data_IF_494710502484
#
_entry.id   IF_494710502484
#
_cell.length_a   1.000
_cell.length_b   1.000
_cell.length_c   1.000
_cell.angle_alpha   90.00
_cell.angle_beta   90.00
_cell.angle_gamma   90.00
#
_symmetry.space_group_name_H-M   'P 1'
#
loop_
_entity.id
_entity.type
_entity.pdbx_description
1 polymer ?
#
# COMPACT_ATOMS: atom_id res chain seq x y z
N UNK A 1 -8.09 28.26 -23.26
CA UNK A 1 -7.47 27.11 -23.22
C UNK A 1 -6.37 26.37 -22.08
N UNK A 2 -5.60 27.67 -21.33
CA UNK A 2 -4.69 27.79 -20.71
C UNK A 2 -5.06 27.87 -19.21
N UNK A 3 -6.47 28.52 -18.92
CA UNK A 3 -6.98 28.61 -18.19
C UNK A 3 -7.39 27.00 -17.24
N UNK A 4 -7.31 26.08 -17.87
CA UNK A 4 -7.88 24.94 -18.27
C UNK A 4 -7.11 23.80 -17.15
N UNK A 5 -6.21 24.27 -18.13
CA UNK A 5 -4.90 23.35 -17.99
C UNK A 5 -4.26 23.64 -16.51
N UNK A 6 -4.13 25.25 -15.70
CA UNK A 6 -3.91 25.59 -14.89
C UNK A 6 -4.78 24.81 -13.70
N UNK A 7 -5.73 24.94 -13.58
CA UNK A 7 -6.86 24.49 -12.92
C UNK A 7 -6.88 22.63 -12.51
N UNK A 8 -6.33 22.44 -13.46
CA UNK A 8 -6.18 20.61 -13.43
C UNK A 8 -4.95 20.40 -12.85
N UNK A 9 -3.70 21.10 -13.48
CA UNK A 9 -2.71 21.10 -12.49
C UNK A 9 -2.77 21.35 -11.15
N UNK A 10 -3.35 22.36 -10.58
CA UNK A 10 -3.86 22.19 -9.17
C UNK A 10 -4.64 21.11 -8.77
N UNK A 11 -5.77 20.91 -8.97
CA UNK A 11 -6.09 19.94 -8.70
C UNK A 11 -5.57 18.78 -8.71
N UNK A 12 -4.89 18.41 -9.25
CA UNK A 12 -3.84 17.54 -9.50
C UNK A 12 -3.43 17.25 -8.39
N UNK A 13 -2.07 18.33 -8.36
CA UNK A 13 -0.94 18.53 -7.62
C UNK A 13 -1.77 18.27 -5.74
N UNK A 14 -2.90 18.84 -5.70
CA UNK A 14 -3.75 19.00 -4.23
C UNK A 14 -3.87 17.64 -3.64
N UNK A 15 -4.16 16.79 -5.14
CA UNK A 15 -4.99 15.63 -4.59
C UNK A 15 -3.02 14.49 -4.34
N UNK A 16 -2.53 15.53 -4.94
CA UNK A 16 -1.21 14.27 -4.55
C UNK A 16 -0.72 14.68 -3.38
N UNK A 17 -0.45 15.89 -2.81
CA UNK A 17 0.00 15.88 -1.51
C UNK A 17 -0.97 15.49 -0.41
N UNK A 18 -2.17 15.48 -0.96
CA UNK A 18 -3.14 15.05 0.18
C UNK A 18 -2.96 13.49 0.46
N UNK A 19 -2.52 12.94 -0.12
CA UNK A 19 -2.29 11.39 -0.33
C UNK A 19 -1.21 11.16 -0.13
N UNK A 20 -0.15 12.16 -0.27
CA UNK A 20 1.75 11.96 0.53
C UNK A 20 1.08 12.21 1.92
N UNK A 21 0.14 12.92 2.64
CA UNK A 21 0.24 13.41 3.80
C UNK A 21 -0.57 12.14 4.75
N UNK A 22 -1.49 11.63 3.93
CA UNK A 22 -1.85 10.67 4.51
C UNK A 22 -1.44 9.29 4.15
N UNK A 23 -0.77 9.16 3.81
CA UNK A 23 0.37 8.28 3.74
C UNK A 23 1.54 8.09 4.77
N UNK A 24 2.33 9.35 4.86
CA UNK A 24 3.17 9.54 5.76
C UNK A 24 2.22 9.33 7.26
N UNK A 25 1.40 10.40 7.65
CA UNK A 25 0.52 9.68 8.91
C UNK A 25 0.09 8.43 9.41
N UNK A 26 -0.12 7.85 8.01
CA UNK A 26 -0.58 6.10 8.05
C UNK A 26 0.68 5.44 8.29
N UNK A 27 1.87 5.83 7.78
CA UNK A 27 3.29 4.99 8.53
C UNK A 27 3.81 5.23 9.20
N UNK A 28 3.67 6.51 10.04
CA UNK A 28 4.40 7.08 11.19
C UNK A 28 3.81 6.72 12.52
N UNK A 29 4.13 4.97 12.70
CA UNK A 29 4.01 4.86 13.47
C UNK A 29 4.85 3.28 13.92
N UNK A 30 5.36 2.78 14.36
CA UNK A 30 6.01 1.51 15.05
C UNK A 30 5.72 0.31 14.36
N UNK A 31 6.50 -0.60 13.60
CA UNK A 31 5.90 -1.68 13.18
C UNK A 31 6.31 -3.06 14.19
N UNK A 32 6.16 -2.86 14.80
CA UNK A 32 6.73 -4.14 16.26
C UNK A 32 6.08 -5.11 16.00
N UNK A 33 4.67 -5.17 15.53
CA UNK A 33 4.19 -6.17 15.26
C UNK A 33 3.66 -6.62 14.07
N UNK A 34 4.40 -5.70 13.38
CA UNK A 34 4.37 -6.51 11.71
C UNK A 34 4.96 -7.19 11.44
N UNK A 35 4.76 -8.14 10.49
CA UNK A 35 5.63 -9.34 9.57
C UNK A 35 6.74 -8.70 9.22
N UNK A 36 7.99 -9.09 9.50
CA UNK A 36 9.24 -9.22 9.07
C UNK A 36 9.16 -9.78 7.60
N UNK A 37 9.59 -8.96 6.51
CA UNK A 37 9.99 -9.51 5.12
C UNK A 37 11.07 -9.75 4.93
N UNK A 38 11.45 -10.65 4.72
CA UNK A 38 12.95 -11.07 4.35
C UNK A 38 13.42 -10.89 2.86
N UNK A 39 14.23 -9.59 2.51
CA UNK A 39 14.55 -9.00 1.14
C UNK A 39 15.40 -9.75 0.34
N UNK A 40 16.17 -10.74 0.83
CA UNK A 40 16.67 -11.65 0.31
C UNK A 40 15.66 -13.40 -0.23
N UNK A 41 15.13 -13.69 0.45
CA UNK A 41 14.10 -14.48 -0.04
C UNK A 41 12.90 -14.36 -0.73
N UNK A 42 12.19 -13.07 -0.43
CA UNK A 42 11.21 -12.50 -0.41
C UNK A 42 9.83 -13.09 0.13
N UNK A 43 10.20 -13.48 1.52
CA UNK A 43 9.21 -14.66 2.34
C UNK A 43 8.90 -13.75 3.91
N UNK A 44 8.08 -14.09 4.86
CA UNK A 44 8.16 -13.12 5.94
C UNK A 44 7.72 -14.31 6.54
N UNK A 45 7.55 -14.82 7.94
CA UNK A 45 7.53 -15.86 8.69
C UNK A 45 6.04 -15.71 9.56
N UNK A 46 5.29 -16.89 9.24
CA UNK A 46 3.98 -17.22 9.78
C UNK A 46 3.72 -18.49 10.70
N UNK A 47 2.54 -18.29 11.51
CA UNK A 47 2.57 -19.47 12.14
C UNK A 47 2.56 -20.64 11.60
N UNK A 48 2.14 -20.84 10.04
CA UNK A 48 2.02 -21.99 9.33
C UNK A 48 3.44 -22.26 8.81
N UNK A 49 4.60 -21.10 8.75
CA UNK A 49 5.96 -21.26 8.03
C UNK A 49 5.98 -20.34 7.37
N UNK A 50 7.18 -20.15 6.87
CA UNK A 50 7.56 -19.00 5.69
C UNK A 50 6.80 -18.93 4.55
N UNK A 51 5.79 -17.96 3.88
CA UNK A 51 5.05 -17.78 3.62
C UNK A 51 5.81 -16.65 1.91
N UNK A 52 5.61 -16.57 0.50
CA UNK A 52 5.88 -15.50 -0.43
C UNK A 52 5.66 -14.67 -0.27
N UNK A 53 6.30 -13.26 -0.45
CA UNK A 53 5.88 -11.99 -0.88
C UNK A 53 5.10 -12.12 -2.05
N UNK A 54 4.01 -11.58 -2.29
CA UNK A 54 3.53 -10.92 -3.57
C UNK A 54 2.39 -11.92 -4.37
N UNK A 55 2.51 -13.00 -4.03
CA UNK A 55 1.56 -14.29 -4.24
C UNK A 55 0.05 -14.33 -3.44
N UNK A 56 0.05 -13.50 -2.76
CA UNK A 56 -1.07 -12.89 -2.19
C UNK A 56 -1.79 -12.48 -2.76
N UNK A 57 -2.93 -12.74 -2.70
CA UNK A 57 -4.76 -12.59 -2.97
C UNK A 57 -5.19 -11.19 -2.58
N UNK A 58 -6.00 -9.91 -3.05
CA UNK A 58 -5.97 -9.18 -2.16
C UNK A 58 -7.14 -9.49 -1.16
N UNK A 59 -7.76 -11.05 -1.27
CA UNK A 59 -8.62 -11.53 0.00
C UNK A 59 -7.39 -11.44 1.27
N UNK A 60 -6.61 -11.97 0.44
CA UNK A 60 -5.47 -12.60 1.90
C UNK A 60 -4.87 -11.75 2.14
N UNK A 61 -4.57 -10.63 1.56
CA UNK A 61 -4.11 -9.32 2.31
C UNK A 61 -5.12 -8.72 2.82
N UNK A 62 -6.51 -8.56 2.83
CA UNK A 62 -7.14 -8.03 3.52
C UNK A 62 -7.61 -9.26 4.71
N UNK A 63 -7.26 -10.34 4.75
CA UNK A 63 -7.62 -10.68 6.05
C UNK A 63 -6.04 -10.41 7.04
N UNK A 64 -5.23 -10.85 6.70
CA UNK A 64 -3.25 -10.75 7.03
C UNK A 64 -3.73 -9.05 7.39
N UNK A 65 -4.41 -8.29 6.80
CA UNK A 65 -4.04 -6.63 7.73
C UNK A 65 -5.55 -6.26 8.19
N UNK A 66 -6.68 -7.19 8.25
CA UNK A 66 -8.25 -7.29 9.25
C UNK A 66 -7.72 -7.03 10.69
N UNK A 67 -7.05 -8.12 11.15
CA UNK A 67 -6.67 -8.14 12.34
C UNK A 67 -6.54 -6.76 12.93
N UNK A 68 -5.71 -6.24 12.14
CA UNK A 68 -4.52 -4.73 12.75
C UNK A 68 -5.72 -3.29 11.95
N UNK A 69 -6.63 -3.79 11.66
CA UNK A 69 -7.84 -2.76 11.24
C UNK A 69 -8.63 -2.52 12.52
N UNK A 70 -8.48 -2.11 13.84
CA UNK A 70 -8.80 -1.91 14.80
C UNK A 70 -7.97 -0.82 15.16
N UNK A 71 -8.02 0.45 15.07
CA UNK A 71 -9.56 1.46 15.26
C UNK A 71 -9.28 2.38 14.20
N UNK A 72 -10.34 3.10 13.41
CA UNK A 72 -10.30 4.55 12.89
C UNK A 72 -9.68 5.02 11.65
N UNK A 73 -10.01 4.12 10.28
CA UNK A 73 -9.44 4.26 9.05
C UNK A 73 -9.75 3.72 7.91
N UNK A 74 -10.95 2.50 8.32
CA UNK A 74 -11.25 1.22 7.52
C UNK A 74 -11.53 1.50 5.79
N UNK A 75 -12.00 2.91 5.26
CA UNK A 75 -11.90 3.78 4.44
C UNK A 75 -10.88 4.25 3.34
N UNK A 76 -9.80 4.36 4.06
CA UNK A 76 -8.71 4.61 3.27
C UNK A 76 -7.58 3.42 2.45
N UNK A 77 -7.40 2.72 3.76
CA UNK A 77 -6.45 1.21 3.24
C UNK A 77 -6.64 0.73 1.94
N UNK A 78 -7.90 0.29 1.85
CA UNK A 78 -7.95 -0.14 0.68
C UNK A 78 -7.43 0.34 -0.68
N UNK A 79 -7.90 1.17 -0.61
CA UNK A 79 -7.55 2.10 -1.80
C UNK A 79 -5.90 1.83 -1.47
N UNK A 80 -4.77 2.25 -1.27
CA UNK A 80 -3.88 2.21 -1.03
C UNK A 80 -3.15 0.76 -0.99
N UNK A 81 -3.38 -0.15 -0.50
CA UNK A 81 -3.30 -1.57 -0.70
C UNK A 81 -3.02 -1.82 -2.09
N UNK A 82 -4.46 -1.48 -2.56
CA UNK A 82 -4.55 -1.52 -4.43
C UNK A 82 -3.69 -0.59 -5.11
N UNK A 83 -3.34 0.00 -4.54
CA UNK A 83 -2.08 0.85 -5.40
C UNK A 83 -0.86 0.50 -5.17
N UNK A 84 -0.25 0.19 -4.19
CA UNK A 84 0.96 -1.00 -3.95
C UNK A 84 0.91 -2.00 -4.52
N UNK A 85 0.02 -2.82 -4.75
CA UNK A 85 -0.39 -3.89 -5.24
C UNK A 85 -0.18 -3.67 -6.78
N UNK A 86 -0.87 -2.98 -7.77
CA UNK A 86 -1.06 -2.53 -8.81
C UNK A 86 0.48 -1.76 -9.07
N UNK A 87 1.47 -1.25 -8.19
CA UNK A 87 2.74 -0.47 -8.28
C UNK A 87 3.51 -1.69 -8.30
N UNK A 88 3.55 -2.65 -7.91
CA UNK A 88 4.30 -3.75 -7.39
C UNK A 88 4.14 -5.01 -8.85
N UNK A 89 2.96 -4.91 -9.07
CA UNK A 89 2.49 -5.75 -10.44
C UNK A 89 3.12 -4.85 -11.85
N UNK A 90 2.50 -3.63 -11.50
CA UNK A 90 3.56 -3.15 -12.59
C UNK A 90 5.26 -2.87 -13.03
N UNK A 91 6.07 -2.55 -11.69
CA UNK A 91 7.35 -2.91 -11.60
C UNK A 91 7.64 -4.28 -12.31
N UNK A 92 6.66 -5.83 -11.75
CA UNK A 92 7.20 -7.01 -12.28
C UNK A 92 7.22 -7.12 -13.58
N UNK A 93 6.33 -6.33 -14.47
CA UNK A 93 5.58 -6.18 -15.57
C UNK A 93 6.66 -5.36 -16.67
N UNK A 94 7.27 -4.73 -15.98
CA UNK A 94 8.46 -3.49 -16.71
C UNK A 94 9.57 -4.07 -16.55
N UNK A 95 10.01 -5.55 -15.84
CA UNK A 95 11.50 -5.96 -15.73
C UNK A 95 11.53 -7.43 -16.54
N UNK A 96 10.18 -7.53 -17.28
CA UNK A 96 10.07 -8.34 -18.76
C UNK A 96 10.17 -8.29 -20.00
#
# INVERSE_FOLDING_TARGET
MALDLDEWLRRSEARFQTSILCILERYNYPFEDDFLISMETLTYDTPDGPKPWGDLSVEELRKLFKHRVSQRTAGKVLKIQTLLIKFYKVKTLLDE
#
